data_IF_441739156188
#
_entry.id   IF_441739156188
#
_cell.length_a   1.000
_cell.length_b   1.000
_cell.length_c   1.000
_cell.angle_alpha   90.00
_cell.angle_beta   90.00
_cell.angle_gamma   90.00
#
_symmetry.space_group_name_H-M   'P 1'
#
loop_
_entity.id
_entity.type
_entity.pdbx_description
1 polymer ?
#
# COMPACT_ATOMS: atom_id res chain seq x y z
N UNK A 1 16.25 -11.46 -4.39
CA UNK A 1 16.69 -10.07 -3.88
C UNK A 1 16.07 -9.64 -2.42
N UNK A 2 16.75 -9.02 -2.18
CA UNK A 2 16.30 -8.43 -0.36
C UNK A 2 15.17 -7.07 -1.05
N UNK A 3 14.37 -6.89 -0.26
CA UNK A 3 13.79 -5.59 0.28
C UNK A 3 14.19 -4.62 0.21
N UNK A 4 15.49 -4.35 0.63
CA UNK A 4 16.50 -3.50 0.27
C UNK A 4 16.74 -2.89 -1.11
N UNK A 5 16.55 -3.78 -1.97
CA UNK A 5 17.20 -3.73 -3.16
C UNK A 5 15.79 -3.70 -4.13
N UNK A 6 14.96 -3.79 -4.10
CA UNK A 6 13.65 -3.57 -4.55
C UNK A 6 13.01 -1.71 -4.05
N UNK A 7 13.38 -1.48 -3.41
CA UNK A 7 13.00 0.11 -2.84
C UNK A 7 14.46 1.23 -3.02
N UNK A 8 15.52 0.47 -3.30
CA UNK A 8 16.77 1.79 -4.19
C UNK A 8 16.75 2.08 -5.06
N UNK A 9 15.75 2.11 -6.15
CA UNK A 9 15.89 3.35 -6.84
C UNK A 9 14.26 4.02 -6.82
N UNK A 10 14.58 5.45 -6.08
CA UNK A 10 13.13 6.29 -6.53
C UNK A 10 12.67 6.10 -7.71
N UNK A 11 13.50 6.03 -8.91
CA UNK A 11 12.70 5.87 -10.13
C UNK A 11 11.89 5.12 -10.53
N UNK A 12 11.79 3.72 -9.70
CA UNK A 12 10.99 2.47 -10.15
C UNK A 12 9.46 2.95 -9.59
N UNK A 13 9.77 3.47 -8.07
CA UNK A 13 8.26 4.20 -7.47
C UNK A 13 7.94 5.46 -8.24
N UNK A 14 8.57 5.90 -8.64
CA UNK A 14 8.17 7.39 -8.95
C UNK A 14 7.32 7.16 -10.02
N UNK A 15 7.65 6.32 -10.88
CA UNK A 15 6.88 5.58 -12.22
C UNK A 15 5.96 5.16 -11.68
N UNK A 16 5.65 4.32 -11.09
CA UNK A 16 4.33 3.66 -10.15
C UNK A 16 3.56 5.01 -9.95
N UNK A 17 3.77 5.61 -8.93
CA UNK A 17 2.99 6.66 -8.20
C UNK A 17 2.49 7.42 -9.76
N UNK A 18 3.64 8.21 -10.67
CA UNK A 18 3.19 8.65 -11.40
C UNK A 18 2.04 8.49 -12.39
N UNK A 19 2.26 6.89 -12.36
CA UNK A 19 0.89 6.55 -13.44
C UNK A 19 -0.20 6.51 -12.84
N UNK A 20 -0.96 5.95 -11.53
CA UNK A 20 -1.93 6.67 -10.62
C UNK A 20 -2.13 8.14 -10.64
N UNK A 21 -0.95 8.91 -10.14
CA UNK A 21 -1.23 10.44 -9.95
C UNK A 21 -1.80 11.31 -11.04
N UNK A 22 -1.31 10.53 -12.05
CA UNK A 22 -1.72 11.42 -13.72
C UNK A 22 -3.22 10.97 -14.02
N UNK A 23 -3.30 9.62 -14.04
CA UNK A 23 -4.70 8.81 -14.96
C UNK A 23 -5.78 8.09 -13.83
N UNK A 24 -5.51 8.74 -12.90
CA UNK A 24 -6.59 8.08 -12.14
C UNK A 24 -8.20 8.81 -12.24
N UNK A 25 -9.09 8.26 -12.35
CA UNK A 25 -10.24 8.83 -12.57
C UNK A 25 -10.71 9.47 -11.02
N UNK A 26 -10.26 8.88 -10.02
CA UNK A 26 -10.73 9.24 -8.39
C UNK A 26 -9.44 9.65 -7.97
N UNK A 27 -9.08 10.72 -7.97
CA UNK A 27 -7.57 11.04 -7.51
C UNK A 27 -7.38 10.57 -5.75
N UNK A 28 -8.89 10.85 -5.22
CA UNK A 28 -8.95 11.10 -3.61
C UNK A 28 -8.34 9.86 -3.25
N UNK A 29 -7.67 9.06 -3.39
CA UNK A 29 -7.31 8.09 -2.12
C UNK A 29 -6.64 8.05 -0.97
N UNK A 30 -5.73 8.97 -0.72
CA UNK A 30 -4.66 9.07 0.12
C UNK A 30 -5.95 9.86 1.16
N UNK A 31 -7.17 10.99 0.91
CA UNK A 31 -7.71 11.67 1.69
C UNK A 31 -8.96 10.72 2.35
N UNK A 32 -9.26 9.85 0.88
CA UNK A 32 -10.03 8.70 1.41
C UNK A 32 -9.67 7.47 2.51
N UNK A 33 -8.66 6.82 2.50
CA UNK A 33 -7.68 6.34 3.35
C UNK A 33 -7.65 7.15 4.67
N UNK A 34 -7.07 8.03 4.79
CA UNK A 34 -7.00 8.85 5.89
C UNK A 34 -8.35 9.50 6.97
N UNK A 35 -9.54 9.33 6.59
CA UNK A 35 -10.97 9.35 6.90
C UNK A 35 -11.44 8.57 7.03
N UNK A 36 -10.95 7.27 6.51
CA UNK A 36 -11.28 5.87 7.35
C UNK A 36 -10.29 5.37 8.48
N UNK A 37 -9.33 6.01 8.66
CA UNK A 37 -8.12 5.28 8.93
C UNK A 37 -8.04 6.24 10.54
N UNK A 38 -8.27 7.43 10.52
CA UNK A 38 -8.18 9.00 11.17
C UNK A 38 -8.75 8.40 13.08
N UNK A 39 -8.09 8.05 13.83
CA UNK A 39 -9.18 8.13 15.02
C UNK A 39 -9.28 8.91 15.99
N UNK A 40 -9.61 8.77 17.29
CA UNK A 40 -10.30 10.13 17.88
C UNK A 40 -9.18 10.54 18.35
N UNK A 41 -9.39 11.99 18.50
CA UNK A 41 -7.92 12.88 19.43
C UNK A 41 -7.70 12.40 20.67
N UNK A 42 -6.20 12.20 20.82
CA UNK A 42 -5.56 12.16 21.93
C UNK A 42 -4.75 10.80 21.78
N UNK A 43 -4.95 9.46 20.39
CA UNK A 43 -5.17 8.43 20.49
C UNK A 43 -3.71 7.47 20.29
N UNK A 44 -3.14 6.67 20.83
CA UNK A 44 -2.02 6.31 20.28
C UNK A 44 -2.04 5.53 18.68
N UNK A 45 -1.57 6.24 18.04
CA UNK A 45 -1.32 5.41 16.88
C UNK A 45 -0.04 4.73 16.21
N UNK A 46 0.02 3.11 15.66
CA UNK A 46 0.95 2.84 15.15
C UNK A 46 1.39 2.18 13.44
N UNK A 47 1.56 3.18 12.75
CA UNK A 47 2.05 2.05 11.36
C UNK A 47 3.05 1.69 11.11
N UNK A 48 2.75 0.14 10.49
CA UNK A 48 3.84 -0.81 10.44
C UNK A 48 4.15 -1.26 8.90
N UNK A 49 5.62 -0.84 8.40
CA UNK A 49 5.22 -0.46 7.38
C UNK A 49 5.40 0.54 6.20
N UNK A 50 5.17 1.56 7.10
CA UNK A 50 5.02 3.28 6.79
C UNK A 50 6.18 3.66 5.82
N UNK A 51 7.05 2.80 5.04
CA UNK A 51 7.70 3.48 4.33
C UNK A 51 7.91 4.75 4.42
N UNK A 52 8.12 5.76 3.31
CA UNK A 52 8.44 7.20 3.50
C UNK A 52 7.54 8.15 3.95
N UNK A 53 6.12 7.25 4.35
CA UNK A 53 5.28 8.10 4.94
C UNK A 53 4.76 9.19 3.88
N UNK A 54 4.91 9.33 2.95
CA UNK A 54 4.63 10.14 1.99
C UNK A 54 2.76 10.30 1.41
N UNK A 55 2.38 9.08 0.94
CA UNK A 55 0.79 8.63 0.70
C UNK A 55 -0.02 9.24 1.60
N UNK A 56 0.22 8.34 2.81
CA UNK A 56 -1.37 8.81 4.32
C UNK A 56 -0.54 10.46 4.18
N UNK A 57 0.03 10.24 5.69
CA UNK A 57 0.77 11.68 6.35
C UNK A 57 1.03 12.46 5.51
N UNK A 58 2.11 12.71 4.36
CA UNK A 58 2.50 13.46 3.66
C UNK A 58 1.52 14.27 2.77
N UNK A 59 0.41 13.46 1.97
CA UNK A 59 -0.66 14.52 1.67
C UNK A 59 -1.69 14.78 2.35
N UNK A 60 -1.55 14.45 3.98
CA UNK A 60 -2.38 14.57 4.96
C UNK A 60 -2.19 15.49 5.94
N UNK A 61 -0.60 16.02 5.85
CA UNK A 61 0.22 16.76 6.94
C UNK A 61 -0.68 17.75 7.74
N UNK A 62 -1.74 18.54 7.44
CA UNK A 62 -1.92 20.08 8.20
C UNK A 62 -3.25 19.25 8.90
N UNK A 63 -3.55 18.07 8.61
CA UNK A 63 -4.91 17.41 9.28
C UNK A 63 -4.48 16.24 10.28
N UNK A 64 -3.11 16.27 10.58
CA UNK A 64 -2.60 15.64 11.49
C UNK A 64 -3.26 16.15 12.68
N UNK A 65 -3.85 15.54 13.52
CA UNK A 65 -4.26 16.12 15.19
C UNK A 65 -3.28 16.03 15.62
N UNK A 66 -2.54 17.17 16.23
CA UNK A 66 -1.49 17.41 17.33
C UNK A 66 -1.45 16.90 18.35
N UNK A 67 -2.95 16.14 19.29
CA UNK A 67 -2.81 14.82 20.35
C UNK A 67 -2.39 13.78 20.07
N UNK A 68 -2.31 12.93 18.97
CA UNK A 68 -2.31 11.92 18.74
C UNK A 68 -0.69 11.77 18.64
N UNK A 69 -0.66 10.14 19.30
CA UNK A 69 0.84 9.83 19.74
C UNK A 69 1.15 8.95 18.51
N UNK A 70 1.83 9.28 17.23
CA UNK A 70 2.27 8.82 15.92
C UNK A 70 3.44 7.78 16.08
N UNK A 71 3.44 6.94 16.14
CA UNK A 71 4.64 6.13 16.10
C UNK A 71 4.71 5.33 14.19
N UNK A 72 5.91 5.83 13.45
CA UNK A 72 5.82 5.10 12.28
C UNK A 72 7.12 4.11 12.55
N UNK A 73 6.99 2.64 12.35
CA UNK A 73 7.66 1.69 12.09
C UNK A 73 8.17 1.03 10.99
N UNK A 74 9.07 1.01 10.04
CA UNK A 74 9.52 0.08 8.78
C UNK A 74 10.69 -0.62 8.90
N UNK A 75 10.85 -1.54 8.44
CA UNK A 75 11.48 -2.38 8.00
C UNK A 75 13.04 -1.78 8.05
N UNK A 76 12.79 -1.15 7.03
CA UNK A 76 14.29 -0.37 6.37
C UNK A 76 14.07 0.71 7.23
N UNK A 77 15.82 0.93 7.14
CA UNK A 77 16.35 1.57 7.86
C UNK A 77 16.09 3.05 7.25
N UNK A 78 16.31 3.48 5.54
CA UNK A 78 16.13 4.52 4.75
C UNK A 78 14.84 5.00 4.83
N UNK A 79 13.52 4.16 4.66
CA UNK A 79 12.54 4.34 4.76
C UNK A 79 12.33 5.10 5.95
N UNK A 80 12.80 4.75 7.03
CA UNK A 80 12.70 5.64 8.39
C UNK A 80 13.40 6.81 8.74
N UNK A 81 14.15 6.99 7.90
CA UNK A 81 14.69 8.56 7.84
C UNK A 81 13.94 9.31 6.78
N UNK A 82 13.60 8.89 5.49
CA UNK A 82 12.93 9.75 4.75
C UNK A 82 12.09 9.90 5.66
N UNK A 83 10.81 9.47 5.99
CA UNK A 83 9.77 9.74 6.98
C UNK A 83 9.63 11.01 8.00
N UNK A 84 11.21 10.46 8.80
CA UNK A 84 11.70 11.40 9.93
C UNK A 84 11.77 12.76 9.19
N UNK A 85 12.56 13.01 7.88
CA UNK A 85 12.77 13.97 6.93
C UNK A 85 11.49 14.98 6.95
N UNK A 86 10.27 13.77 6.64
CA UNK A 86 9.08 14.65 5.43
C UNK A 86 8.08 15.06 6.97
N UNK A 87 8.43 14.69 8.03
CA UNK A 87 7.52 14.76 9.08
C UNK A 87 7.88 15.43 10.38
N UNK A 88 9.02 15.15 10.72
CA UNK A 88 9.59 16.03 11.40
C UNK A 88 9.32 15.40 13.01
N UNK A 89 9.07 16.34 13.90
CA UNK A 89 8.55 16.19 14.85
C UNK A 89 7.29 15.79 15.41
N UNK A 90 6.59 15.58 14.08
CA UNK A 90 5.11 15.12 14.09
C UNK A 90 5.03 13.58 14.71
N UNK A 91 6.03 12.66 14.68
CA UNK A 91 6.39 11.05 14.89
C UNK A 91 7.05 10.51 15.76
N UNK A 92 7.17 9.82 16.26
CA UNK A 92 7.99 8.76 16.70
C UNK A 92 8.48 7.60 15.32
N UNK A 93 9.88 7.25 15.40
CA UNK A 93 10.65 6.60 14.36
C UNK A 93 11.00 5.48 14.95
N UNK A 94 10.96 4.29 14.37
CA UNK A 94 11.49 3.04 14.93
C UNK A 94 11.67 1.98 13.62
N UNK A 95 13.18 1.41 13.19
CA UNK A 95 13.05 0.13 13.04
C UNK A 95 12.61 -0.80 13.14
N UNK A 96 11.61 -1.35 12.89
CA UNK A 96 11.25 -2.46 13.19
C UNK A 96 10.36 -3.99 12.43
N UNK A 97 10.52 -5.04 12.61
CA UNK A 97 10.46 -6.00 11.72
C UNK A 97 8.47 -6.45 12.22
N UNK A 98 7.55 -6.28 11.33
CA UNK A 98 5.99 -6.67 11.73
C UNK A 98 6.09 -7.81 12.54
N UNK A 99 7.07 -8.54 12.12
CA UNK A 99 7.00 -9.92 12.92
C UNK A 99 7.42 -9.80 14.69
N UNK A 100 8.35 -9.13 14.71
CA UNK A 100 8.49 -8.69 16.04
C UNK A 100 8.61 -7.44 16.87
N UNK A 101 7.39 -6.82 17.34
CA UNK A 101 7.31 -5.16 17.20
C UNK A 101 8.06 -4.87 18.47
N UNK A 102 8.89 -3.84 18.94
CA UNK A 102 9.56 -3.91 19.67
C UNK A 102 8.67 -2.50 20.62
N UNK A 103 7.80 -3.35 21.18
CA UNK A 103 6.75 -2.41 21.61
C UNK A 103 5.89 -3.45 22.59
N UNK A 104 5.21 -2.74 24.05
CA UNK A 104 4.39 -3.33 25.44
C UNK A 104 3.10 -4.03 24.24
N UNK A 105 2.87 -5.06 25.39
CA UNK A 105 1.18 -5.33 24.86
C UNK A 105 0.08 -3.63 25.29
N UNK A 106 -0.56 -3.91 24.37
CA UNK A 106 -1.23 -2.86 25.17
C UNK A 106 -1.20 -1.71 24.72
N UNK A 107 0.06 -1.21 24.18
CA UNK A 107 0.32 0.27 23.82
C UNK A 107 -0.37 1.27 23.01
N UNK A 108 -0.60 0.64 21.92
CA UNK A 108 -1.78 1.41 20.70
C UNK A 108 -3.37 1.45 20.68
N UNK A 109 -3.84 2.30 20.35
CA UNK A 109 -4.97 2.30 20.36
C UNK A 109 -5.70 1.75 19.36
N UNK A 110 -4.87 2.23 17.98
CA UNK A 110 -5.02 1.64 16.51
C UNK A 110 -3.78 1.72 15.75
N UNK A 111 -3.63 0.42 15.34
CA UNK A 111 -2.83 -0.21 14.27
C UNK A 111 -2.54 0.04 12.79
N UNK A 112 -2.09 0.24 11.49
CA UNK A 112 -2.28 0.78 10.44
C UNK A 112 -0.60 0.12 9.54
N UNK A 113 -1.52 -0.69 8.50
CA UNK A 113 -0.41 -1.48 7.90
C UNK A 113 -0.86 -1.24 6.52
N UNK A 114 -0.44 -0.26 6.03
CA UNK A 114 -0.97 -0.06 4.13
C UNK A 114 0.14 -0.02 3.10
N UNK A 115 -0.35 -1.43 2.54
CA UNK A 115 0.34 -1.43 1.25
C UNK A 115 1.17 -2.60 1.50
N UNK A 116 1.54 -3.00 2.46
CA UNK A 116 2.63 -3.64 3.00
C UNK A 116 2.49 -5.26 3.78
N UNK A 117 1.46 -5.71 4.22
CA UNK A 117 1.24 -6.79 4.82
C UNK A 117 1.76 -8.48 3.29
N UNK A 118 1.38 -8.13 2.15
CA UNK A 118 1.74 -8.87 1.17
C UNK A 118 2.97 -9.18 0.96
N UNK A 119 4.18 -8.26 1.75
CA UNK A 119 5.38 -8.42 1.80
C UNK A 119 6.07 -9.48 3.45
N UNK A 120 5.41 -9.55 3.96
CA UNK A 120 5.20 -10.27 5.05
C UNK A 120 5.81 -11.26 4.91
N UNK A 121 6.79 -12.65 5.19
CA UNK A 121 6.79 -13.87 5.44
C UNK A 121 5.86 -14.55 6.02
N UNK A 122 5.95 -13.86 7.17
CA UNK A 122 5.25 -15.31 8.39
C UNK A 122 3.95 -13.86 8.87
N UNK A 123 2.92 -13.71 8.04
CA UNK A 123 1.38 -12.90 8.30
C UNK A 123 0.78 -13.17 9.67
N UNK A 124 0.88 -14.57 9.97
CA UNK A 124 0.36 -15.12 11.25
C UNK A 124 0.94 -14.72 12.47
N UNK A 125 2.35 -14.46 12.30
CA UNK A 125 3.08 -13.78 13.18
C UNK A 125 3.06 -12.33 13.49
N UNK A 126 3.03 -11.86 12.38
CA UNK A 126 2.44 -10.29 12.27
C UNK A 126 1.01 -9.88 12.92
N UNK A 127 0.31 -10.58 13.23
CA UNK A 127 -1.13 -10.41 13.39
C UNK A 127 -1.17 -10.99 14.63
N UNK A 128 -0.15 -11.37 15.07
CA UNK A 128 -0.02 -12.14 16.77
C UNK A 128 0.64 -10.90 16.93
N UNK A 129 1.44 -10.34 16.99
CA UNK A 129 2.27 -9.18 17.11
C UNK A 129 0.99 -7.80 17.31
N UNK A 130 0.56 -7.53 15.93
CA UNK A 130 -0.03 -6.37 15.96
C UNK A 130 -1.35 -6.45 16.86
N UNK A 131 -2.02 -7.76 17.11
CA UNK A 131 -3.32 -7.99 18.17
C UNK A 131 -1.97 -7.80 20.00
N UNK A 132 -0.96 -8.13 19.79
CA UNK A 132 -0.58 -7.71 21.15
C UNK A 132 -0.69 -6.53 21.79
N UNK A 133 -0.12 -5.80 20.72
CA UNK A 133 0.38 -4.26 20.82
C UNK A 133 -0.77 -3.09 21.09
N UNK A 134 -2.01 -3.95 20.47
CA UNK A 134 -3.18 -3.16 20.34
C UNK A 134 -4.17 -3.42 21.99
N UNK A 135 -4.84 -2.49 22.52
CA UNK A 135 -5.39 -2.51 23.60
C UNK A 135 -6.79 -3.41 23.26
N UNK A 136 -7.31 -3.63 24.35
CA UNK A 136 -8.71 -4.67 23.99
C UNK A 136 -9.60 -3.93 23.58
N UNK A 137 -9.91 -4.52 22.17
CA UNK A 137 -11.23 -3.26 21.35
C UNK A 137 -10.55 -2.32 20.31
N UNK A 138 -9.10 -2.17 20.57
CA UNK A 138 -8.61 -1.50 19.51
C UNK A 138 -8.44 -1.73 18.16
N UNK A 139 -8.15 -1.04 16.95
CA UNK A 139 -8.81 -1.09 16.23
C UNK A 139 -7.82 -1.30 15.08
N UNK A 140 -7.49 -2.48 13.97
CA UNK A 140 -6.41 -2.50 13.13
C UNK A 140 -7.19 -2.17 11.90
N UNK A 141 -6.44 -1.54 10.87
CA UNK A 141 -6.77 -1.28 9.53
C UNK A 141 -5.79 -1.88 8.44
N UNK A 142 -5.79 -2.22 7.25
CA UNK A 142 -4.99 -2.86 6.36
C UNK A 142 -5.02 -2.45 4.76
N UNK A 143 -4.69 -1.51 4.13
CA UNK A 143 -5.37 -1.09 2.88
C UNK A 143 -4.05 -1.96 2.23
N UNK A 144 -4.71 -2.58 1.41
CA UNK A 144 -4.41 -3.86 -0.20
C UNK A 144 -5.59 -3.19 -1.04
N UNK A 145 -4.86 -4.33 -2.34
CA UNK A 145 -6.17 -4.54 -3.72
C UNK A 145 -6.51 -5.17 -3.42
N UNK A 146 -7.77 -5.50 -4.12
CA UNK A 146 -8.47 -6.48 -4.21
C UNK A 146 -8.12 -7.24 -5.82
N UNK A 147 -8.76 -8.28 -5.89
CA UNK A 147 -9.34 -9.29 -7.16
C UNK A 147 -9.71 -7.84 -8.69
N UNK A 148 -8.51 -8.89 -9.78
CA UNK A 148 -8.69 -7.88 -11.19
C UNK A 148 -7.48 -6.28 -11.19
N UNK A 149 -7.02 -6.32 -9.90
CA UNK A 149 -6.00 -4.89 -9.33
C UNK A 149 -4.91 -5.19 -10.85
N UNK A 150 -4.77 -4.22 -11.79
CA UNK A 150 -4.16 -4.14 -12.60
C UNK A 150 -4.39 -4.99 -14.31
N UNK A 151 -5.65 -5.79 -13.74
CA UNK A 151 -5.61 -6.61 -14.95
C UNK A 151 -4.85 -6.15 -16.44
N UNK A 152 -5.12 -5.57 -17.13
CA UNK A 152 -4.80 -4.89 -18.57
C UNK A 152 -3.21 -5.28 -18.18
N UNK A 153 -2.42 -4.31 -17.23
CA UNK A 153 -1.36 -4.44 -17.51
C UNK A 153 -0.57 -5.92 -17.36
N UNK A 154 -1.29 -6.99 -16.88
CA UNK A 154 -0.92 -8.65 -16.52
C UNK A 154 -1.09 -8.97 -17.86
N UNK A 155 -2.17 -9.02 -18.94
CA UNK A 155 -2.54 -9.04 -19.96
C UNK A 155 -2.06 -8.70 -20.94
N UNK A 156 -1.14 -7.32 -20.89
CA UNK A 156 0.39 -7.22 -21.53
C UNK A 156 1.10 -8.05 -21.34
N UNK A 157 1.32 -8.63 -20.36
CA UNK A 157 2.73 -8.85 -19.95
C UNK A 157 2.80 -10.30 -20.32
N UNK A 158 1.69 -11.02 -20.30
CA UNK A 158 1.17 -12.49 -20.18
C UNK A 158 2.52 -13.58 -20.49
N UNK A 159 3.13 -13.22 -21.45
CA UNK A 159 4.11 -13.87 -22.03
C UNK A 159 5.46 -13.89 -21.70
N UNK A 160 5.54 -12.84 -20.78
CA UNK A 160 6.96 -12.60 -20.06
C UNK A 160 7.24 -12.44 -18.56
N UNK A 161 5.65 -12.25 -18.41
CA UNK A 161 5.96 -11.40 -16.48
C UNK A 161 4.03 -11.87 -16.27
N UNK A 162 4.08 -13.09 -15.92
CA UNK A 162 2.77 -13.59 -15.09
C UNK A 162 3.17 -12.88 -13.56
N UNK A 163 1.76 -12.02 -14.23
CA UNK A 163 1.80 -10.65 -12.79
C UNK A 163 1.74 -11.64 -11.59
N UNK A 164 2.42 -11.59 -10.69
CA UNK A 164 2.31 -12.13 -9.65
C UNK A 164 1.35 -11.10 -8.95
N UNK A 165 0.40 -11.94 -8.30
CA UNK A 165 -0.30 -11.05 -8.03
C UNK A 165 -0.42 -10.70 -6.12
N UNK A 166 0.33 -9.58 -5.84
CA UNK A 166 0.58 -9.85 -4.51
C UNK A 166 -0.73 -9.87 -3.69
N UNK A 167 -2.02 -9.66 -4.25
CA UNK A 167 -3.32 -9.68 -3.40
C UNK A 167 -3.76 -11.76 -3.29
N UNK A 168 -2.79 -12.02 -3.61
CA UNK A 168 -3.04 -13.46 -3.53
C UNK A 168 -2.05 -13.71 -2.21
N UNK A 169 -1.30 -13.14 -1.82
CA UNK A 169 -0.94 -13.14 -0.97
C UNK A 169 -1.40 -12.75 0.40
N UNK A 170 -1.69 -11.63 0.12
CA UNK A 170 -2.90 -10.50 1.50
C UNK A 170 -3.32 -9.46 0.38
N UNK A 171 -4.80 -9.50 0.28
CA UNK A 171 -5.37 -8.86 -1.15
C UNK A 171 -7.01 -8.90 0.08
N UNK A 172 -7.72 -7.98 -0.28
CA UNK A 172 -9.28 -8.16 -0.48
C UNK A 172 -10.23 -8.92 0.38
N UNK A 173 -9.71 -10.01 -1.06
CA UNK A 173 -10.61 -11.19 -0.62
C UNK A 173 -9.99 -12.28 -0.34
N UNK A 174 -8.48 -12.25 0.01
CA UNK A 174 -7.55 -13.33 0.21
C UNK A 174 -7.04 -12.66 1.99
N UNK A 175 -7.06 -11.41 2.36
CA UNK A 175 -7.00 -11.36 3.51
C UNK A 175 -7.97 -11.70 5.04
N UNK A 176 -8.88 -10.82 4.49
CA UNK A 176 -10.34 -11.76 5.57
C UNK A 176 -9.97 -12.73 6.37
N UNK A 177 -9.91 -13.83 5.57
CA UNK A 177 -9.72 -15.58 5.95
C UNK A 177 -8.75 -15.40 7.19
N UNK A 178 -7.37 -14.91 6.90
CA UNK A 178 -6.45 -14.99 7.38
C UNK A 178 -6.14 -14.24 8.50
N UNK A 179 -7.24 -12.53 8.60
CA UNK A 179 -7.40 -12.26 10.23
C UNK A 179 -8.12 -12.22 10.67
N UNK A 180 -9.26 -13.66 10.71
CA UNK A 180 -10.56 -13.84 11.34
C UNK A 180 -9.93 -14.49 12.70
N UNK A 181 -8.60 -15.50 12.74
CA UNK A 181 -8.44 -16.06 13.62
C UNK A 181 -7.64 -14.90 14.71
N UNK A 182 -7.66 -13.86 14.34
CA UNK A 182 -6.81 -13.00 14.99
C UNK A 182 -7.55 -11.93 15.60
N UNK A 183 -9.08 -11.84 14.83
CA UNK A 183 -9.55 -10.06 15.04
C UNK A 183 -11.22 -10.68 15.17
N UNK A 184 -11.79 -9.61 15.08
CA UNK A 184 -13.28 -10.04 15.55
C UNK A 184 -13.52 -8.27 13.96
N UNK A 185 -15.25 -8.49 13.57
CA UNK A 185 -15.53 -7.63 13.15
C UNK A 185 -14.68 -6.81 11.72
N UNK A 186 -14.47 -8.11 10.82
CA UNK A 186 -13.56 -7.67 9.93
C UNK A 186 -14.15 -7.10 8.78
N UNK A 187 -14.08 -6.34 8.54
CA UNK A 187 -14.92 -5.55 7.13
C UNK A 187 -14.40 -5.17 6.16
N UNK A 188 -14.43 -5.10 5.01
CA UNK A 188 -13.95 -4.35 3.98
C UNK A 188 -14.62 -3.25 3.25
N UNK A 189 -13.85 -2.15 2.81
CA UNK A 189 -14.17 -1.28 2.87
C UNK A 189 -13.44 -0.97 1.15
N UNK A 190 -14.04 -0.46 -0.08
CA UNK A 190 -13.42 -0.64 -1.61
C UNK A 190 -13.35 1.19 -1.73
N UNK A 191 -12.80 1.70 -2.38
CA UNK A 191 -12.06 2.82 -3.05
C UNK A 191 -12.41 2.66 -4.67
N UNK A 192 -13.90 3.34 -4.87
CA UNK A 192 -14.05 3.43 -6.76
C UNK A 192 -12.92 4.37 -7.08
N UNK A 193 -12.28 3.31 -8.20
CA UNK A 193 -11.25 4.33 -8.96
C UNK A 193 -10.99 3.56 -10.19
N UNK A 194 -9.96 3.83 -11.20
CA UNK A 194 -9.40 2.83 -12.29
C UNK A 194 -8.44 4.34 -12.82
N UNK A 195 -7.55 3.73 -13.91
CA UNK A 195 -6.95 4.78 -14.68
C UNK A 195 -6.96 4.88 -16.04
N UNK A 196 -7.40 6.10 -16.65
CA UNK A 196 -7.84 6.06 -17.87
C UNK A 196 -6.45 6.86 -18.71
N UNK A 197 -5.36 6.08 -18.99
CA UNK A 197 -4.25 6.42 -19.78
C UNK A 197 -4.34 6.59 -21.02
N UNK A 198 -4.29 8.18 -21.18
CA UNK A 198 -4.59 8.75 -23.02
C UNK A 198 -2.58 8.76 -23.61
N UNK A 199 -1.94 8.23 -23.16
CA UNK A 199 -0.93 8.17 -23.17
C UNK A 199 -0.07 6.81 -23.25
N UNK A 200 0.73 6.61 -24.16
CA UNK A 200 1.83 5.10 -24.47
C UNK A 200 2.79 4.49 -23.34
N UNK A 201 3.09 6.17 -23.15
CA UNK A 201 4.98 5.76 -22.36
C UNK A 201 4.73 5.72 -21.44
N UNK A 202 3.76 6.39 -20.28
CA UNK A 202 3.20 6.14 -19.06
C UNK A 202 3.03 4.62 -18.97
N UNK A 203 2.34 3.91 -19.94
CA UNK A 203 2.36 2.85 -19.43
C UNK A 203 3.65 1.90 -19.39
N UNK A 204 4.46 1.84 -20.79
CA UNK A 204 5.59 1.26 -20.71
C UNK A 204 6.77 1.82 -19.76
N UNK A 205 6.75 2.88 -19.26
CA UNK A 205 7.89 3.37 -18.30
C UNK A 205 7.17 2.58 -16.66
N UNK A 206 5.17 2.24 -16.64
CA UNK A 206 5.21 1.20 -15.77
C UNK A 206 6.03 -0.26 -15.97
N UNK A 207 6.05 -0.71 -17.05
CA UNK A 207 6.42 -2.26 -16.87
C UNK A 207 8.17 -2.21 -16.90
N UNK A 208 8.87 -1.27 -17.42
CA UNK A 208 10.24 -1.09 -17.70
C UNK A 208 10.60 -1.12 -15.68
N UNK A 209 9.56 -0.43 -15.07
CA UNK A 209 9.80 -0.32 -13.24
C UNK A 209 10.01 -1.84 -12.75
N UNK A 210 9.59 -3.02 -13.30
CA UNK A 210 9.52 -4.45 -12.74
C UNK A 210 10.67 -4.73 -12.87
N UNK A 211 10.97 -5.53 -11.47
CA UNK A 211 12.14 -6.10 -11.18
C UNK A 211 12.52 -7.20 -12.58
N UNK A 212 11.37 -8.00 -13.24
CA UNK A 212 11.47 -8.59 -14.00
C UNK A 212 11.56 -8.38 -15.68
N UNK A 213 12.19 -6.63 -15.40
CA UNK A 213 11.92 -6.07 -16.98
C UNK A 213 13.50 -6.42 -17.33
N UNK A 214 13.56 -7.10 -18.30
CA UNK A 214 14.89 -7.53 -18.32
C UNK A 214 15.36 -6.92 -19.90
N UNK A 215 15.39 -5.47 -20.31
CA UNK A 215 15.50 -4.55 -20.88
C UNK A 215 14.96 -4.96 -22.64
N UNK A 216 14.25 -5.95 -22.38
CA UNK A 216 13.42 -6.60 -23.88
C UNK A 216 12.70 -5.37 -24.60
N UNK A 217 12.47 -5.32 -26.18
CA UNK A 217 11.70 -4.93 -26.56
C UNK A 217 10.38 -5.11 -26.10
N UNK A 218 9.61 -3.54 -26.15
CA UNK A 218 7.99 -3.67 -26.04
C UNK A 218 7.00 -2.97 -26.70
N UNK A 219 7.83 -3.13 -27.97
CA UNK A 219 6.56 -2.60 -29.51
C UNK A 219 5.50 -3.57 -29.74
N UNK A 220 5.47 -4.96 -28.80
CA UNK A 220 3.97 -5.28 -28.91
C UNK A 220 2.94 -4.80 -27.94
N UNK A 221 3.88 -4.34 -26.55
CA UNK A 221 2.82 -3.78 -25.19
C UNK A 221 2.68 -2.66 -26.19
N UNK A 222 3.80 -1.55 -26.71
CA UNK A 222 3.19 -0.26 -27.42
C UNK A 222 2.18 -0.46 -28.10
N UNK A 223 2.38 -1.33 -29.61
CA UNK A 223 1.19 -1.10 -30.56
C UNK A 223 -0.20 -1.29 -29.48
N UNK A 224 -0.41 -2.35 -29.10
CA UNK A 224 -1.33 -2.99 -28.13
C UNK A 224 -2.00 -1.31 -27.35
N UNK A 225 -1.29 -1.18 -26.51
CA UNK A 225 -1.39 0.56 -26.17
C UNK A 225 -2.21 1.45 -26.36
N UNK A 226 -1.30 1.82 -27.69
CA UNK A 226 -1.63 2.74 -28.47
C UNK A 226 -3.16 2.13 -29.45
N UNK A 227 -3.28 1.20 -30.09
CA UNK A 227 -4.77 0.26 -30.23
C UNK A 227 -5.78 0.42 -29.63
N UNK A 228 -5.51 0.67 -28.35
CA UNK A 228 -6.80 1.03 -27.35
C UNK A 228 -6.89 2.28 -27.37
N UNK A 229 -6.02 2.89 -26.90
CA UNK A 229 -5.83 4.19 -26.93
C UNK A 229 -6.66 5.21 -28.69
N UNK A 230 -6.09 4.22 -29.62
CA UNK A 230 -6.85 4.90 -30.91
C UNK A 230 -8.77 4.17 -30.80
N UNK A 231 -8.55 3.68 -30.23
CA UNK A 231 -10.38 3.26 -30.53
C UNK A 231 -10.64 3.68 -29.25
N UNK A 232 -10.57 3.61 -27.85
CA UNK A 232 -11.42 4.26 -26.70
C UNK A 232 -10.72 5.82 -26.36
N UNK A 233 -10.36 5.90 -27.10
CA UNK A 233 -9.68 7.42 -26.66
C UNK A 233 -8.35 7.29 -25.19
N UNK A 234 -8.82 5.61 -24.75
CA UNK A 234 -7.74 5.51 -23.56
C UNK A 234 -7.62 4.36 -23.83
N UNK A 235 -6.53 4.06 -22.64
CA UNK A 235 -6.30 2.43 -22.46
C UNK A 235 -6.51 2.26 -20.93
N UNK A 236 -7.39 1.47 -20.19
CA UNK A 236 -8.04 1.41 -18.96
C UNK A 236 -7.41 0.89 -18.48
N UNK A 237 -7.14 1.05 -17.41
CA UNK A 237 -6.08 -0.16 -16.30
C UNK A 237 -7.40 -0.13 -15.09
N UNK A 238 -7.75 -1.40 -14.67
CA UNK A 238 -8.75 -1.54 -13.73
C UNK A 238 -7.39 -1.93 -12.54
N UNK A 239 -8.06 -0.52 -11.49
CA UNK A 239 -7.64 -0.21 -9.92
C UNK A 239 -8.77 -0.91 -8.73
N UNK A 240 -8.53 -1.64 -7.73
CA UNK A 240 -9.21 -2.05 -6.54
C UNK A 240 -8.56 -2.04 -5.47
N UNK A 241 -8.49 -0.86 -4.96
CA UNK A 241 -7.61 -0.79 -3.83
C UNK A 241 -9.00 -0.46 -2.83
N UNK A 242 -8.98 -0.89 -1.55
CA UNK A 242 -9.48 -0.91 0.20
C UNK A 242 -8.56 -1.14 0.86
N UNK A 243 -9.50 -0.67 1.85
CA UNK A 243 -9.19 -0.88 3.24
C UNK A 243 -10.22 -1.94 4.15
N UNK A 244 -9.14 -3.09 4.87
CA UNK A 244 -9.75 -4.23 5.93
C UNK A 244 -9.79 -3.50 7.10
N UNK A 245 -10.38 -3.46 7.96
CA UNK A 245 -10.97 -2.99 8.73
C UNK A 245 -11.06 -4.11 10.20
N UNK A 246 -10.48 -3.87 11.17
CA UNK A 246 -10.78 -5.41 12.41
C UNK A 246 -10.75 -4.61 13.61
N UNK A 247 -10.57 -5.23 14.73
CA UNK A 247 -10.85 -5.51 15.87
C UNK A 247 -10.29 -6.38 17.38
N UNK A 248 -8.96 -6.11 17.49
CA UNK A 248 -8.97 -6.96 18.99
C UNK A 248 -10.14 -6.99 19.86
N UNK A 249 -10.44 -8.23 20.25
CA UNK A 249 -11.76 -8.96 20.88
C UNK A 249 -11.30 -8.47 22.71
#
# INVERSE_FOLDING_TARGET
>A
MSLEEQYRTDANLNARIALHARFSTNPGWSQWLFDHEAPPSGARLLEVGCGPATTLWGANLERIDPSWKLTLADFSPGMIEAARDLLGDRADYVVADAQELPFDDGSFDVVLANHMLYHVPDRPRAFAEIRRVLVAGGVFHASTNGEGHLQEMGDLTADWWPFERHIDAFGLESGPPQLEPFFTDVRIERFDTGLRVTEVEPVLAYLRSSERYDGRDLAGERAAVAAAIERDGSFWVTTTPGLISCRKP
#
